data_IF_981549306589
#
_entry.id   IF_981549306589
#
_cell.length_a   1.000
_cell.length_b   1.000
_cell.length_c   1.000
_cell.angle_alpha   90.00
_cell.angle_beta   90.00
_cell.angle_gamma   90.00
#
_symmetry.space_group_name_H-M   'P 1'
#
loop_
_entity.id
_entity.type
_entity.pdbx_description
1 polymer ?
#
# COMPACT_ATOMS: atom_id res chain seq x y z
N UNK A 1 -5.89 5.36 30.99
CA UNK A 1 -5.29 6.73 30.21
C UNK A 1 -6.68 7.23 29.37
N UNK A 2 -5.72 8.14 29.52
CA UNK A 2 -6.75 9.93 29.61
C UNK A 2 -7.04 9.86 27.95
N UNK A 3 -8.00 9.36 27.45
CA UNK A 3 -8.02 9.10 25.91
C UNK A 3 -8.93 10.69 25.28
N UNK A 4 -8.69 11.82 26.05
CA UNK A 4 -8.92 13.06 25.84
C UNK A 4 -8.02 13.80 24.97
N UNK A 5 -8.38 14.11 23.63
CA UNK A 5 -7.65 14.06 22.36
C UNK A 5 -7.27 13.32 21.58
N UNK A 6 -7.08 12.07 21.93
CA UNK A 6 -7.00 11.49 20.36
C UNK A 6 -8.07 11.17 19.32
N UNK A 7 -8.09 11.49 18.52
CA UNK A 7 -8.78 11.46 17.21
C UNK A 7 -8.73 9.64 17.01
N UNK A 8 -9.66 9.26 16.69
CA UNK A 8 -10.18 7.80 16.61
C UNK A 8 -9.54 6.81 15.68
N UNK A 9 -9.18 7.36 14.85
CA UNK A 9 -8.21 7.00 13.58
C UNK A 9 -6.59 7.05 13.45
N UNK A 10 -6.55 7.66 15.07
CA UNK A 10 -5.07 8.23 15.12
C UNK A 10 -4.71 7.63 16.75
N UNK A 11 -3.87 7.23 16.73
CA UNK A 11 -3.23 7.05 17.96
C UNK A 11 -1.75 7.53 17.98
N UNK A 12 -1.54 7.98 18.79
CA UNK A 12 -0.34 8.21 19.12
C UNK A 12 0.45 7.64 20.64
N UNK A 13 1.98 7.06 19.89
CA UNK A 13 2.29 6.57 21.05
C UNK A 13 2.72 7.28 22.44
N UNK A 14 2.85 6.79 23.55
CA UNK A 14 2.77 7.76 24.81
C UNK A 14 4.02 7.61 25.44
N UNK A 15 5.22 7.19 24.54
CA UNK A 15 6.27 7.36 25.21
C UNK A 15 7.30 8.27 23.94
N UNK A 16 6.48 8.17 23.01
CA UNK A 16 7.78 8.88 21.70
C UNK A 16 6.22 9.62 20.96
N UNK A 17 5.85 10.94 21.65
CA UNK A 17 4.67 12.00 20.90
C UNK A 17 4.94 12.10 19.50
N UNK A 18 6.23 12.23 18.86
CA UNK A 18 6.29 12.21 17.46
C UNK A 18 5.98 10.80 16.42
N UNK A 19 5.66 10.13 17.42
CA UNK A 19 5.45 8.57 16.67
C UNK A 19 3.86 8.38 16.71
N UNK A 20 3.14 7.94 15.59
CA UNK A 20 1.70 7.94 15.92
C UNK A 20 1.54 6.49 14.62
N UNK A 21 0.55 5.91 14.73
CA UNK A 21 -0.24 4.59 14.05
C UNK A 21 -1.67 5.77 13.64
N UNK A 22 -1.93 5.30 12.35
CA UNK A 22 -3.26 5.60 11.92
C UNK A 22 -4.12 3.97 11.56
N UNK A 23 -5.49 3.95 11.63
CA UNK A 23 -6.10 3.24 11.21
C UNK A 23 -6.86 3.23 10.21
N UNK A 24 -7.33 2.46 9.17
CA UNK A 24 -8.21 2.14 8.17
C UNK A 24 -8.98 1.13 8.08
N UNK A 25 -9.98 1.60 7.42
CA UNK A 25 -10.54 0.23 7.05
C UNK A 25 -10.22 -0.47 5.61
N UNK A 26 -9.81 -1.46 5.43
CA UNK A 26 -9.59 -2.11 4.12
C UNK A 26 -10.64 -2.06 2.95
N UNK A 27 -10.71 -1.35 1.60
CA UNK A 27 -11.50 -1.99 0.63
C UNK A 27 -10.83 -2.81 -0.39
N UNK A 28 -10.47 -3.96 -0.05
CA UNK A 28 -9.54 -5.55 -0.63
C UNK A 28 -10.56 -6.02 -0.96
N UNK A 29 -11.79 -6.24 -0.82
CA UNK A 29 -12.88 -7.09 -0.89
C UNK A 29 -14.04 -6.51 -1.39
N UNK A 30 -13.92 -5.02 -1.86
CA UNK A 30 -15.06 -4.47 -2.94
C UNK A 30 -14.36 -5.23 -4.27
N UNK A 31 -15.28 -5.19 -5.30
CA UNK A 31 -14.53 -5.39 -6.61
C UNK A 31 -15.28 -4.55 -7.40
N UNK A 32 -14.35 -3.35 -7.61
CA UNK A 32 -14.12 -2.14 -8.26
C UNK A 32 -13.30 -2.36 -9.67
N UNK A 33 -13.83 -2.05 -10.70
CA UNK A 33 -12.91 -2.27 -12.02
C UNK A 33 -12.62 -0.84 -11.89
N UNK A 34 -13.43 0.38 -12.04
CA UNK A 34 -13.36 1.63 -12.29
C UNK A 34 -13.61 2.63 -11.12
N UNK A 35 -13.25 3.40 -11.49
CA UNK A 35 -13.72 5.07 -10.18
C UNK A 35 -14.88 4.76 -9.51
N UNK A 36 -15.98 4.88 -10.54
CA UNK A 36 -17.04 4.71 -9.61
C UNK A 36 -17.28 3.88 -9.23
N UNK A 37 -17.36 2.68 -9.22
CA UNK A 37 -17.12 1.42 -8.66
C UNK A 37 -16.04 1.53 -7.12
N UNK A 38 -15.38 2.27 -7.49
CA UNK A 38 -14.45 2.48 -6.33
C UNK A 38 -15.26 3.42 -4.83
N UNK A 39 -16.17 4.23 -5.68
CA UNK A 39 -16.80 5.04 -4.57
C UNK A 39 -18.33 4.35 -4.42
N UNK A 40 -18.82 3.70 -5.53
CA UNK A 40 -20.03 2.79 -4.46
C UNK A 40 -19.33 2.08 -3.33
N UNK A 41 -17.99 0.94 -3.51
CA UNK A 41 -17.74 0.34 -2.44
C UNK A 41 -18.02 1.26 -1.13
N UNK A 42 -17.16 2.73 -1.14
CA UNK A 42 -16.80 3.46 0.06
C UNK A 42 -18.09 3.64 0.56
N UNK A 43 -19.30 3.77 -0.12
CA UNK A 43 -20.59 4.22 -0.16
C UNK A 43 -21.06 3.38 0.56
N UNK A 44 -20.95 1.98 0.07
CA UNK A 44 -21.84 0.56 0.42
C UNK A 44 -21.21 0.51 1.75
N UNK A 45 -20.18 0.14 1.96
CA UNK A 45 -18.86 -0.32 3.09
C UNK A 45 -18.30 0.45 3.91
N UNK A 46 -17.97 1.91 3.86
CA UNK A 46 -17.06 2.64 4.29
C UNK A 46 -18.09 3.45 5.47
N UNK A 47 -19.30 4.09 4.42
CA UNK A 47 -19.88 5.21 5.12
C UNK A 47 -20.98 4.47 6.00
N UNK A 48 -21.50 3.53 5.85
CA UNK A 48 -22.07 2.37 7.04
C UNK A 48 -21.38 2.09 8.43
N UNK A 49 -20.07 1.51 7.98
CA UNK A 49 -18.98 1.30 9.12
C UNK A 49 -18.46 2.26 9.68
N UNK A 50 -18.80 3.70 9.11
CA UNK A 50 -18.32 4.98 9.79
C UNK A 50 -19.31 5.19 10.63
N UNK A 51 -20.54 5.23 10.63
CA UNK A 51 -22.07 5.94 11.07
C UNK A 51 -21.73 4.40 12.32
N UNK A 52 -21.42 3.42 12.00
CA UNK A 52 -21.91 2.13 13.16
C UNK A 52 -21.01 2.80 14.07
N UNK A 53 -19.54 2.84 13.86
CA UNK A 53 -18.62 3.02 14.79
C UNK A 53 -18.78 4.38 15.28
N UNK A 54 -19.60 5.79 14.46
CA UNK A 54 -20.04 6.98 15.33
C UNK A 54 -19.80 6.85 17.33
N UNK A 55 -20.83 6.07 17.56
CA UNK A 55 -20.87 6.34 19.12
C UNK A 55 -19.51 5.71 20.25
N UNK A 56 -19.25 4.81 19.77
CA UNK A 56 -17.95 4.57 20.25
C UNK A 56 -16.54 5.87 19.93
N UNK A 57 -16.89 6.77 19.39
CA UNK A 57 -16.19 7.61 19.75
C UNK A 57 -16.91 9.09 20.16
N UNK A 58 -15.74 9.22 21.40
CA UNK A 58 -15.59 10.47 22.30
C UNK A 58 -16.09 11.82 21.06
N UNK A 59 -17.38 12.11 21.46
CA UNK A 59 -17.94 13.64 20.93
C UNK A 59 -18.33 12.98 19.40
N UNK A 60 -18.37 12.10 19.27
CA UNK A 60 -19.18 11.92 17.83
C UNK A 60 -18.81 12.07 16.43
N UNK A 61 -17.27 12.63 16.86
CA UNK A 61 -16.51 12.77 15.75
C UNK A 61 -15.22 12.11 15.26
N UNK A 62 -15.02 12.11 13.96
CA UNK A 62 -13.96 10.98 13.73
C UNK A 62 -12.50 12.16 13.57
N UNK A 63 -12.14 13.57 13.86
CA UNK A 63 -11.61 14.43 14.09
C UNK A 63 -10.43 14.55 12.42
N UNK A 64 -9.91 13.91 12.17
CA UNK A 64 -9.17 13.95 10.62
C UNK A 64 -9.22 12.89 9.65
N UNK A 65 -10.64 12.97 9.99
CA UNK A 65 -11.97 11.95 9.08
C UNK A 65 -11.47 10.56 9.24
N UNK A 66 -12.44 9.73 8.56
CA UNK A 66 -12.61 8.04 8.86
C UNK A 66 -11.48 7.59 8.16
N UNK A 67 -10.78 6.66 8.72
CA UNK A 67 -9.08 5.89 7.52
C UNK A 67 -9.81 4.85 7.00
N UNK A 68 -9.66 5.37 5.45
CA UNK A 68 -9.86 4.23 4.05
C UNK A 68 -8.48 3.91 3.78
N UNK A 69 -8.37 2.72 3.60
CA UNK A 69 -7.16 2.06 3.05
C UNK A 69 -7.97 1.46 1.11
N UNK A 70 -7.53 2.44 0.05
CA UNK A 70 -8.41 1.94 -0.89
C UNK A 70 -7.07 0.50 -1.65
N UNK A 71 -7.84 -0.06 -2.65
CA UNK A 71 -7.40 -0.76 -3.71
C UNK A 71 -7.72 -0.01 -4.84
N UNK A 72 -6.70 0.43 -5.88
CA UNK A 72 -7.37 0.94 -7.06
C UNK A 72 -6.89 -0.31 -8.10
N UNK A 73 -7.83 -1.19 -8.51
CA UNK A 73 -7.41 -1.66 -10.06
C UNK A 73 -6.74 -0.85 -10.83
N UNK A 74 -5.72 -1.77 -11.88
CA UNK A 74 -4.94 -0.65 -12.90
C UNK A 74 -5.89 0.29 -13.85
N UNK A 75 -7.15 -0.74 -13.87
CA UNK A 75 -8.09 0.38 -14.88
C UNK A 75 -8.49 1.48 -14.02
N UNK A 76 -8.70 1.46 -13.20
CA UNK A 76 -8.95 2.52 -12.12
C UNK A 76 -7.81 3.53 -12.02
N UNK A 77 -7.16 2.79 -11.38
CA UNK A 77 -6.06 3.86 -11.32
C UNK A 77 -5.60 5.01 -12.62
N UNK A 78 -5.83 3.86 -13.50
CA UNK A 78 -5.58 4.61 -15.20
C UNK A 78 -6.59 5.91 -15.73
N UNK A 79 -7.63 5.44 -15.37
CA UNK A 79 -8.99 5.48 -15.80
C UNK A 79 -8.60 7.05 -14.73
N UNK A 80 -8.45 7.63 -13.59
CA UNK A 80 -8.17 8.16 -12.83
C UNK A 80 -7.00 9.55 -13.31
N UNK A 81 -5.80 8.79 -13.52
CA UNK A 81 -5.02 9.48 -14.54
C UNK A 81 -5.03 10.44 -15.74
N UNK A 82 -6.05 9.58 -16.64
CA UNK A 82 -6.07 10.10 -17.97
C UNK A 82 -7.65 10.89 -17.79
N UNK A 83 -8.91 10.83 -16.92
CA UNK A 83 -9.69 11.72 -16.44
C UNK A 83 -9.99 12.75 -15.18
N UNK A 84 -9.10 13.91 -15.48
CA UNK A 84 -9.20 14.90 -14.40
C UNK A 84 -10.52 15.17 -13.52
N UNK A 85 -11.29 14.59 -14.26
CA UNK A 85 -13.08 15.34 -14.00
C UNK A 85 -13.70 14.12 -13.27
N UNK A 86 -13.00 12.80 -13.44
CA UNK A 86 -13.59 11.53 -12.41
C UNK A 86 -12.63 11.85 -11.33
N UNK A 87 -10.96 11.97 -11.27
CA UNK A 87 -10.38 12.22 -10.19
C UNK A 87 -10.79 13.64 -9.42
N UNK A 88 -11.62 14.45 -9.77
CA UNK A 88 -12.17 15.25 -8.86
C UNK A 88 -13.55 14.88 -8.38
N UNK A 89 -14.34 14.08 -9.25
CA UNK A 89 -15.39 13.60 -8.22
C UNK A 89 -14.75 12.90 -7.25
N UNK A 90 -14.48 11.29 -7.55
CA UNK A 90 -13.30 10.80 -6.23
C UNK A 90 -12.78 11.50 -4.90
N UNK A 91 -12.01 12.98 -5.61
CA UNK A 91 -11.53 12.94 -4.37
C UNK A 91 -12.84 14.38 -3.51
N UNK A 92 -13.48 14.37 -4.15
CA UNK A 92 -14.79 15.80 -3.58
C UNK A 92 -15.53 14.56 -2.74
N UNK A 93 -16.02 13.21 -3.16
CA UNK A 93 -16.52 12.96 -2.31
C UNK A 93 -15.75 12.14 -1.22
N UNK A 94 -14.87 11.98 -1.47
CA UNK A 94 -13.71 11.47 0.10
C UNK A 94 -13.81 12.75 0.78
N UNK A 95 -13.86 13.77 0.17
CA UNK A 95 -13.52 15.45 1.47
C UNK A 95 -15.04 14.91 1.72
N UNK A 96 -16.19 15.30 1.20
CA UNK A 96 -17.64 15.54 1.57
C UNK A 96 -17.63 14.32 2.61
N UNK A 97 -17.62 13.61 2.20
CA UNK A 97 -17.92 12.20 3.29
C UNK A 97 -16.99 12.05 4.37
N UNK A 98 -15.91 12.84 4.70
CA UNK A 98 -14.83 13.01 5.70
C UNK A 98 -14.10 11.74 5.42
N UNK A 99 -13.90 11.14 4.63
CA UNK A 99 -13.14 9.75 4.57
C UNK A 99 -11.86 10.53 4.56
N UNK A 100 -10.58 9.40 5.08
CA UNK A 100 -9.23 9.88 4.90
C UNK A 100 -8.57 8.86 4.48
N UNK A 101 -8.41 8.76 2.74
CA UNK A 101 -7.69 7.66 2.11
C UNK A 101 -6.10 7.85 2.04
N UNK A 102 -5.42 7.30 3.30
CA UNK A 102 -3.89 7.76 3.32
C UNK A 102 -3.21 6.75 3.05
N UNK A 103 -3.76 5.35 3.02
CA UNK A 103 -2.91 4.13 2.29
C UNK A 103 -3.63 3.55 1.24
N UNK A 104 -3.26 3.35 -0.09
CA UNK A 104 -3.21 2.40 -0.84
C UNK A 104 -2.60 0.81 -1.21
N UNK A 105 -3.61 -0.11 -1.72
CA UNK A 105 -3.37 -1.14 -2.27
C UNK A 105 -2.59 -1.39 -3.49
N UNK A 106 -1.66 -1.33 -3.86
CA UNK A 106 -1.24 -1.43 -5.25
C UNK A 106 -0.58 -2.51 -5.68
N UNK A 107 -1.14 -3.93 -5.16
CA UNK A 107 -0.56 -5.06 -5.60
C UNK A 107 -1.42 -5.91 -6.57
N UNK A 108 -3.16 -5.85 -6.56
CA UNK A 108 -3.28 -7.05 -7.90
C UNK A 108 -3.58 -5.63 -8.53
N UNK A 109 -2.98 -6.27 -9.83
CA UNK A 109 -2.98 -5.18 -10.68
C UNK A 109 -4.77 -5.38 -11.27
N UNK A 110 -5.60 -6.30 -11.47
CA UNK A 110 -6.75 -6.47 -11.85
C UNK A 110 -7.85 -7.22 -10.91
N UNK A 111 -8.73 -7.34 -11.13
CA UNK A 111 -9.99 -8.48 -10.10
C UNK A 111 -9.35 -9.15 -9.63
N UNK A 112 -9.38 -9.53 -8.58
CA UNK A 112 -8.47 -11.02 -7.85
C UNK A 112 -9.58 -12.14 -7.28
N UNK A 113 -11.31 -11.00 -7.02
CA UNK A 113 -11.94 -11.72 -6.97
C UNK A 113 -12.62 -13.14 -7.83
N UNK A 114 -11.97 -13.31 -9.17
CA UNK A 114 -12.39 -14.36 -9.63
C UNK A 114 -11.76 -15.72 -9.28
N UNK A 115 -12.40 -16.57 -9.96
CA UNK A 115 -11.87 -18.65 -9.36
C UNK A 115 -10.85 -18.55 -10.48
N UNK A 116 -9.99 -19.25 -9.34
CA UNK A 116 -8.52 -19.43 -10.46
C UNK A 116 -7.35 -18.98 -10.57
N UNK A 117 -7.69 -17.52 -10.21
CA UNK A 117 -6.41 -16.57 -10.11
C UNK A 117 -5.40 -16.49 -9.20
N UNK A 118 -5.10 -17.57 -8.77
CA UNK A 118 -4.13 -17.77 -7.43
C UNK A 118 -2.56 -17.24 -7.86
N UNK A 119 -2.58 -17.25 -9.59
CA UNK A 119 -1.03 -16.74 -9.24
C UNK A 119 -1.16 -15.56 -10.41
N UNK A 120 -2.37 -15.07 -11.58
CA UNK A 120 -2.65 -14.13 -11.92
C UNK A 120 -2.29 -12.61 -10.89
N UNK A 121 -2.48 -12.99 -9.95
CA UNK A 121 -2.53 -11.80 -9.09
C UNK A 121 -0.92 -11.07 -9.42
N UNK A 122 0.03 -11.97 -9.07
CA UNK A 122 1.33 -11.05 -9.34
C UNK A 122 1.67 -10.86 -10.75
N UNK A 123 1.08 -11.09 -11.69
CA UNK A 123 0.88 -10.58 -12.77
C UNK A 123 0.12 -8.81 -13.12
N UNK A 124 1.05 -8.06 -13.98
CA UNK A 124 2.25 -8.00 -14.30
C UNK A 124 3.53 -8.11 -13.05
N UNK A 125 4.48 -8.94 -12.87
CA UNK A 125 5.57 -8.83 -12.07
C UNK A 125 6.62 -7.68 -11.92
N UNK A 126 7.15 -7.63 -11.24
CA UNK A 126 8.27 -6.10 -11.23
C UNK A 126 9.40 -6.37 -12.11
N UNK A 127 9.34 -7.08 -12.86
CA UNK A 127 10.30 -7.38 -14.00
C UNK A 127 9.59 -6.52 -15.75
N UNK A 128 8.40 -6.50 -15.47
CA UNK A 128 7.46 -6.14 -16.40
C UNK A 128 6.95 -4.28 -15.68
N UNK A 129 7.63 -3.04 -16.84
CA UNK A 129 7.39 -1.75 -16.31
C UNK A 129 5.76 -1.37 -16.38
N UNK A 130 4.56 -2.06 -16.58
CA UNK A 130 3.45 -2.32 -16.49
C UNK A 130 3.17 -1.89 -15.00
N UNK A 131 3.88 -2.13 -13.90
CA UNK A 131 3.99 -2.04 -12.84
C UNK A 131 4.19 -0.94 -11.93
N UNK A 132 5.69 -0.58 -12.45
CA UNK A 132 5.54 0.65 -11.72
C UNK A 132 4.53 2.00 -12.91
N UNK A 133 4.16 1.85 -13.88
CA UNK A 133 3.20 2.79 -14.19
C UNK A 133 2.10 3.06 -13.32
N UNK A 134 1.50 1.24 -13.23
CA UNK A 134 0.33 1.50 -12.22
C UNK A 134 0.45 1.90 -10.83
N UNK A 135 1.66 1.53 -9.93
CA UNK A 135 2.03 2.16 -9.05
C UNK A 135 2.05 3.83 -8.74
N UNK A 136 2.79 3.98 -9.74
CA UNK A 136 3.05 5.56 -9.92
C UNK A 136 1.07 6.00 -9.82
N UNK A 137 0.80 6.09 -10.99
CA UNK A 137 -0.78 6.20 -11.34
C UNK A 137 -1.35 6.20 -9.83
N UNK A 138 -1.32 4.88 -8.94
CA UNK A 138 -1.59 5.23 -7.90
C UNK A 138 -1.35 6.15 -6.75
N UNK A 139 0.10 6.51 -6.72
CA UNK A 139 0.30 7.71 -6.31
C UNK A 139 0.66 9.13 -6.63
N UNK A 140 0.00 9.13 -7.87
CA UNK A 140 -0.26 10.46 -8.09
C UNK A 140 -2.01 10.86 -7.78
N UNK A 141 -2.53 9.45 -7.60
CA UNK A 141 -3.81 10.02 -7.29
C UNK A 141 -4.09 10.14 -5.62
N UNK A 142 -3.34 9.41 -5.06
CA UNK A 142 -3.49 9.67 -3.71
C UNK A 142 -2.51 11.18 -3.18
N UNK A 143 -1.45 11.46 -3.97
CA UNK A 143 -0.91 12.94 -3.50
C UNK A 143 -1.83 13.65 -3.95
N UNK A 144 -3.10 13.77 -4.88
CA UNK A 144 -3.75 14.79 -5.22
C UNK A 144 -4.69 14.72 -4.07
N UNK A 145 -5.22 13.31 -3.42
CA UNK A 145 -6.13 13.32 -2.35
C UNK A 145 -5.64 14.11 -0.94
N UNK A 146 -3.92 14.20 -1.13
CA UNK A 146 -3.16 14.99 0.19
C UNK A 146 -3.18 16.35 0.34
N UNK A 147 -3.08 16.60 -1.76
CA UNK A 147 -3.43 17.90 -1.39
C UNK A 147 -4.43 18.92 -1.49
N UNK A 148 -6.15 18.18 -1.62
CA UNK A 148 -7.06 18.23 -1.51
C UNK A 148 -7.62 19.11 -0.05
N UNK A 149 -6.96 17.75 0.37
CA UNK A 149 -6.92 17.95 2.17
C UNK A 149 -5.96 18.46 2.93
N UNK A 150 -5.36 19.18 2.38
CA UNK A 150 -3.93 20.14 2.57
C UNK A 150 -3.55 19.15 3.92
N UNK A 151 -2.84 18.12 3.51
CA UNK A 151 -2.04 17.47 4.82
C UNK A 151 -0.81 18.05 4.84
N UNK A 152 -0.07 18.93 4.32
CA UNK A 152 1.30 19.77 4.30
C UNK A 152 0.88 20.11 5.59
N UNK A 153 -0.48 20.81 6.42
CA UNK A 153 -0.72 21.82 7.52
C UNK A 153 -1.31 20.58 8.36
N UNK A 154 -1.32 19.36 8.52
CA UNK A 154 -1.57 18.61 9.12
C UNK A 154 -1.27 18.63 10.68
N UNK A 155 -1.53 18.72 11.74
CA UNK A 155 -1.13 18.93 13.19
C UNK A 155 0.11 17.96 13.70
N UNK A 156 -0.13 16.64 12.93
CA UNK A 156 1.11 15.49 12.89
C UNK A 156 1.12 15.33 11.40
N UNK A 157 2.24 14.73 11.54
CA UNK A 157 2.76 14.80 9.89
C UNK A 157 2.47 13.65 9.08
N UNK A 158 2.08 13.74 8.06
CA UNK A 158 1.36 12.74 7.49
C UNK A 158 2.16 12.37 5.53
N UNK A 159 1.76 11.01 5.59
CA UNK A 159 2.72 10.44 4.25
C UNK A 159 1.92 9.91 3.83
N UNK A 160 1.66 9.52 2.39
CA UNK A 160 1.03 8.56 1.85
C UNK A 160 1.64 7.11 1.68
N UNK A 161 0.94 6.19 2.17
CA UNK A 161 1.23 4.56 2.43
C UNK A 161 0.58 4.00 1.37
N UNK A 162 1.94 3.09 0.24
CA UNK A 162 1.21 2.33 -0.70
C UNK A 162 1.79 0.79 -0.66
N UNK A 163 1.07 0.00 -0.65
CA UNK A 163 1.95 -1.67 -0.27
C UNK A 163 1.58 -2.12 -1.49
N UNK A 164 2.62 -3.23 -2.17
CA UNK A 164 3.31 -3.83 -3.24
C UNK A 164 3.26 -5.30 -2.97
N UNK A 165 3.91 -6.42 -3.69
CA UNK A 165 4.74 -7.46 -3.59
C UNK A 165 5.56 -7.51 -3.73
N UNK A 166 6.66 -8.37 -3.27
CA UNK A 166 7.80 -8.31 -3.43
C UNK A 166 8.61 -8.56 -4.77
N UNK A 167 8.09 -8.90 -5.93
CA UNK A 167 8.73 -9.52 -7.26
C UNK A 167 7.65 -9.94 -8.03
N UNK A 168 7.59 -11.26 -7.90
CA UNK A 168 6.49 -12.22 -8.53
C UNK A 168 6.15 -13.47 -7.85
N UNK A 169 5.67 -14.44 -9.07
CA UNK A 169 5.48 -15.83 -8.34
C UNK A 169 6.45 -16.81 -8.36
N UNK A 170 7.35 -17.20 -7.85
CA UNK A 170 8.29 -18.02 -7.67
C UNK A 170 8.10 -19.34 -9.01
N UNK A 171 6.83 -19.97 -8.85
CA UNK A 171 6.32 -20.95 -9.88
C UNK A 171 6.34 -20.19 -11.43
N UNK A 172 6.31 -19.46 -11.22
CA UNK A 172 5.58 -18.62 -12.94
C UNK A 172 7.11 -18.40 -13.41
N UNK A 173 8.38 -17.86 -12.70
CA UNK A 173 9.81 -17.42 -13.11
C UNK A 173 10.22 -18.92 -13.33
N UNK A 174 10.04 -20.15 -12.35
CA UNK A 174 11.32 -20.80 -12.51
C UNK A 174 10.56 -21.85 -13.78
N UNK A 175 9.06 -22.20 -13.94
CA UNK A 175 8.58 -23.35 -15.15
C UNK A 175 8.70 -24.67 -14.30
N UNK A 176 8.82 -25.16 -15.47
CA UNK A 176 9.51 -26.56 -15.41
C UNK A 176 10.77 -26.99 -15.15
N UNK A 177 12.37 -25.51 -14.70
CA UNK A 177 13.01 -25.71 -14.50
C UNK A 177 13.62 -26.34 -12.79
N UNK A 178 14.80 -27.02 -12.21
CA UNK A 178 14.98 -27.58 -11.76
C UNK A 178 15.90 -27.60 -10.78
N UNK A 179 16.89 -28.01 -10.11
CA UNK A 179 17.96 -27.59 -8.85
C UNK A 179 18.93 -25.95 -9.78
N UNK A 180 19.99 -26.31 -10.28
CA UNK A 180 20.92 -24.91 -10.32
C UNK A 180 20.57 -24.16 -11.57
N UNK A 181 19.02 -24.46 -12.51
CA UNK A 181 18.73 -23.93 -13.58
C UNK A 181 18.00 -22.88 -13.09
N UNK A 182 16.84 -23.52 -12.19
CA UNK A 182 15.76 -22.96 -11.16
C UNK A 182 16.54 -21.68 -10.59
N UNK A 183 17.89 -22.28 -9.81
CA UNK A 183 18.11 -20.97 -9.06
C UNK A 183 19.32 -19.76 -9.72
N UNK A 184 19.49 -20.04 -10.85
CA UNK A 184 19.70 -19.23 -11.78
C UNK A 184 18.83 -18.59 -12.27
N UNK A 185 17.67 -18.98 -12.57
CA UNK A 185 16.66 -18.03 -13.38
C UNK A 185 15.97 -17.33 -11.98
N UNK A 186 15.30 -17.86 -10.93
CA UNK A 186 15.19 -16.77 -9.32
C UNK A 186 16.33 -15.42 -9.13
N UNK A 187 17.60 -15.84 -9.54
CA UNK A 187 18.73 -14.80 -9.01
C UNK A 187 18.43 -13.71 -10.15
N UNK A 188 18.51 -14.20 -11.34
CA UNK A 188 17.94 -13.36 -12.23
C UNK A 188 17.17 -12.11 -12.23
N UNK A 189 15.98 -12.98 -11.95
CA UNK A 189 14.76 -12.59 -11.64
C UNK A 189 14.43 -11.08 -10.58
N UNK A 190 15.33 -11.85 -9.07
CA UNK A 190 15.65 -11.02 -8.25
C UNK A 190 16.31 -9.80 -8.05
N UNK A 191 17.46 -9.85 -9.17
CA UNK A 191 18.57 -8.71 -9.76
C UNK A 191 17.52 -7.79 -10.72
N UNK A 192 16.11 -8.10 -11.53
CA UNK A 192 15.72 -7.14 -12.07
C UNK A 192 14.64 -6.54 -11.55
N UNK A 193 13.87 -7.17 -10.41
CA UNK A 193 12.76 -7.19 -10.11
C UNK A 193 13.54 -5.81 -9.02
N UNK A 194 14.45 -6.02 -8.11
CA UNK A 194 15.40 -5.58 -7.06
C UNK A 194 15.76 -3.60 -7.87
N UNK A 195 16.19 -3.84 -9.23
CA UNK A 195 16.33 -2.67 -10.10
C UNK A 195 15.01 -1.57 -10.35
N UNK A 196 14.09 -2.65 -10.32
CA UNK A 196 12.87 -1.70 -10.67
C UNK A 196 12.28 -1.52 -9.57
N UNK A 197 12.34 -1.80 -8.44
CA UNK A 197 11.83 -1.48 -6.95
C UNK A 197 12.65 -0.23 -6.73
N UNK A 198 13.89 -0.33 -6.93
CA UNK A 198 15.04 1.29 -6.54
C UNK A 198 14.46 2.12 -7.66
N UNK A 199 14.09 1.84 -8.81
CA UNK A 199 13.81 2.95 -9.66
C UNK A 199 12.30 3.92 -9.57
N UNK A 200 11.57 2.61 -9.28
CA UNK A 200 9.54 3.46 -8.85
C UNK A 200 10.10 3.97 -7.25
N UNK A 201 11.08 3.43 -6.80
CA UNK A 201 11.01 4.24 -5.30
C UNK A 201 11.53 5.53 -5.60
N UNK A 202 12.92 5.64 -5.97
CA UNK A 202 13.15 7.15 -6.62
C UNK A 202 12.29 7.67 -7.47
N UNK A 203 11.51 7.29 -8.39
CA UNK A 203 10.56 8.11 -8.72
C UNK A 203 9.67 8.88 -8.23
N UNK A 204 8.67 7.98 -7.01
CA UNK A 204 7.96 8.03 -5.75
C UNK A 204 8.56 9.44 -5.17
N UNK A 205 9.82 9.07 -4.53
CA UNK A 205 10.80 10.15 -3.95
C UNK A 205 10.57 11.52 -4.79
N UNK A 206 10.74 11.30 -5.38
CA UNK A 206 10.51 12.43 -6.60
C UNK A 206 9.19 13.13 -6.27
N UNK A 207 8.36 12.81 -6.93
CA UNK A 207 6.62 13.01 -6.52
C UNK A 207 6.57 13.61 -5.59
N UNK A 208 6.65 12.73 -4.17
CA UNK A 208 6.25 12.91 -2.75
C UNK A 208 7.14 14.45 -2.10
N UNK A 209 8.41 14.84 -2.78
CA UNK A 209 8.96 15.88 -2.73
C UNK A 209 8.53 16.86 -3.35
N UNK A 210 8.07 17.23 -4.70
CA UNK A 210 7.55 18.09 -5.52
C UNK A 210 5.96 18.28 -4.45
N UNK A 211 5.34 17.13 -4.26
CA UNK A 211 3.85 17.25 -3.64
C UNK A 211 3.96 17.76 -2.27
N UNK A 212 5.45 17.89 -1.92
CA UNK A 212 5.72 17.97 -0.25
C UNK A 212 4.90 17.20 0.97
N UNK A 213 4.66 15.79 0.31
CA UNK A 213 4.21 14.99 1.04
C UNK A 213 4.52 13.68 0.91
N UNK A 214 5.35 13.09 1.73
CA UNK A 214 6.49 11.94 1.58
C UNK A 214 5.68 11.14 1.53
N UNK A 215 5.78 9.55 0.11
CA UNK A 215 5.44 8.62 -0.25
C UNK A 215 6.43 7.69 0.66
N UNK A 216 5.40 6.73 0.66
CA UNK A 216 5.97 5.32 1.42
C UNK A 216 5.38 3.94 0.52
N UNK A 217 6.42 3.26 0.13
CA UNK A 217 5.90 1.82 -0.61
C UNK A 217 6.45 0.60 0.47
N UNK A 218 5.33 0.42 0.64
CA UNK A 218 5.47 -0.95 1.64
C UNK A 218 5.31 -2.48 0.74
N UNK A 219 6.63 -3.11 0.91
CA UNK A 219 6.97 -4.33 0.50
C UNK A 219 6.21 -5.33 1.08
N UNK A 220 5.61 -6.10 0.36
CA UNK A 220 4.60 -6.84 1.34
C UNK A 220 5.03 -8.37 0.94
N UNK A 221 5.98 -9.23 1.81
CA UNK A 221 6.08 -10.40 1.56
C UNK A 221 5.10 -11.43 1.77
N UNK A 222 4.63 -11.92 0.13
CA UNK A 222 3.56 -12.24 0.10
C UNK A 222 3.82 -14.23 -0.40
N UNK A 223 3.41 -15.09 0.10
CA UNK A 223 4.18 -16.25 0.49
C UNK A 223 4.03 -17.09 -1.28
N UNK A 224 5.23 -17.55 -1.50
CA UNK A 224 5.59 -17.84 -2.79
C UNK A 224 5.58 -16.91 -3.77
N UNK A 225 6.03 -15.90 -3.23
CA UNK A 225 6.47 -14.44 -4.16
C UNK A 225 8.41 -14.95 -4.18
N UNK A 226 8.69 -13.91 -4.32
CA UNK A 226 10.10 -13.33 -4.61
C UNK A 226 10.47 -13.39 -3.41
N UNK A 227 9.73 -12.74 -1.94
CA UNK A 227 10.28 -12.75 -0.87
C UNK A 227 9.33 -13.23 -0.32
N UNK A 228 8.60 -14.32 0.28
CA UNK A 228 7.25 -15.28 0.48
C UNK A 228 7.18 -14.71 2.31
N UNK A 229 8.74 -14.54 3.08
CA UNK A 229 8.10 -13.97 4.85
C UNK A 229 9.27 -13.20 4.70
N UNK A 230 9.16 -12.29 6.09
CA UNK A 230 9.99 -11.19 6.43
C UNK A 230 11.58 -11.22 6.45
N UNK A 231 11.73 -12.88 6.50
CA UNK A 231 13.51 -12.98 6.57
C UNK A 231 13.78 -13.25 5.67
N UNK A 232 13.41 -13.71 4.54
CA UNK A 232 13.27 -13.67 2.73
C UNK A 232 13.33 -11.71 2.27
N UNK A 233 12.37 -11.42 3.06
CA UNK A 233 12.64 -9.89 2.70
C UNK A 233 13.65 -9.23 3.12
N UNK A 234 14.58 -9.67 4.10
CA UNK A 234 15.37 -8.87 4.86
C UNK A 234 16.70 -9.36 4.44
N UNK A 235 16.70 -10.34 4.14
CA UNK A 235 18.17 -10.81 2.46
C UNK A 235 18.32 -9.96 1.55
N UNK A 236 17.21 -9.67 0.99
CA UNK A 236 16.96 -8.55 -0.14
C UNK A 236 16.87 -7.17 0.15
N UNK A 237 17.05 -6.50 1.72
CA UNK A 237 16.72 -5.84 2.08
C UNK A 237 18.18 -4.55 1.76
N UNK A 238 19.03 -5.09 2.03
CA UNK A 238 19.96 -4.68 1.76
C UNK A 238 20.75 -3.68 0.43
N UNK A 239 20.30 -4.79 -0.62
CA UNK A 239 20.64 -4.23 -1.59
C UNK A 239 19.27 -3.46 -1.86
N UNK A 240 18.43 -3.62 -2.02
CA UNK A 240 17.21 -2.36 -2.06
C UNK A 240 17.26 -1.32 -1.44
N UNK A 241 18.23 -0.93 -0.34
CA UNK A 241 18.65 0.42 0.26
C UNK A 241 19.81 1.04 -0.56
N UNK A 242 20.80 0.23 -1.26
CA UNK A 242 21.74 0.49 -1.85
C UNK A 242 21.34 1.80 -3.13
N UNK A 243 20.23 2.16 -3.41
CA UNK A 243 20.19 3.62 -4.53
C UNK A 243 19.43 4.32 -2.92
N UNK A 244 20.11 5.53 -3.59
CA UNK A 244 20.41 7.14 -2.63
C UNK A 244 19.13 7.39 -3.25
N UNK A 245 18.28 7.27 -1.64
CA UNK A 245 16.88 8.17 -1.97
C UNK A 245 15.58 6.66 -1.75
N UNK A 246 16.19 5.79 -1.99
CA UNK A 246 15.12 4.53 -1.92
C UNK A 246 14.70 3.82 -0.29
N UNK A 247 15.86 4.43 0.30
CA UNK A 247 15.68 3.89 1.72
C UNK A 247 14.57 4.98 2.57
N UNK A 248 14.40 6.18 1.76
CA UNK A 248 13.99 6.61 2.57
C UNK A 248 12.45 6.90 1.83
N UNK A 249 11.85 5.68 1.13
CA UNK A 249 10.57 5.32 0.41
C UNK A 249 10.11 4.33 0.37
N UNK A 250 11.28 3.03 0.85
CA UNK A 250 11.09 1.75 1.06
C UNK A 250 10.52 1.59 2.73
N UNK A 251 9.66 1.15 2.45
CA UNK A 251 9.21 0.02 3.87
C UNK A 251 8.33 -1.15 4.01
N UNK A 252 8.23 -1.56 4.60
CA UNK A 252 7.60 -3.31 4.91
C UNK A 252 5.94 -2.73 4.93
N UNK A 253 5.43 -3.46 4.50
CA UNK A 253 3.65 -4.06 4.74
C UNK A 253 3.81 -5.48 5.29
N UNK A 254 3.78 -5.57 6.86
CA UNK A 254 3.70 -6.68 7.59
C UNK A 254 2.13 -7.13 7.55
N UNK A 255 1.89 -8.02 6.32
CA UNK A 255 0.47 -8.86 6.41
C UNK A 255 0.74 -10.04 7.80
N UNK A 256 -0.26 -9.96 8.89
CA UNK A 256 -0.27 -10.72 9.50
C UNK A 256 -0.71 -12.42 9.28
N UNK A 257 -1.52 -12.35 8.15
CA UNK A 257 -2.06 -13.89 8.07
C UNK A 257 -0.73 -14.28 7.17
N UNK A 258 -0.30 -13.39 6.07
CA UNK A 258 1.10 -13.84 5.65
C UNK A 258 1.88 -14.48 6.61
N UNK A 259 2.30 -13.91 7.19
CA UNK A 259 3.24 -14.57 8.44
C UNK A 259 3.06 -15.37 9.19
N UNK A 260 1.61 -15.39 9.20
CA UNK A 260 0.92 -16.77 9.77
C UNK A 260 0.48 -18.13 9.16
N UNK A 261 0.84 -17.67 7.67
CA UNK A 261 0.72 -19.03 6.74
C UNK A 261 2.18 -19.69 6.57
N UNK A 262 3.00 -18.65 6.46
CA UNK A 262 4.72 -18.76 6.61
C UNK A 262 5.27 -19.18 7.65
N UNK A 263 4.89 -19.36 8.85
CA UNK A 263 5.09 -20.20 10.32
C UNK A 263 5.67 -18.82 10.95
N UNK A 264 5.62 -18.11 10.64
CA UNK A 264 6.64 -17.27 11.29
C UNK A 264 6.11 -16.72 12.58
N UNK A 265 6.95 -16.51 13.68
CA UNK A 265 6.70 -16.37 15.07
C UNK A 265 6.65 -14.38 15.46
N UNK A 266 4.85 -14.18 15.53
CA UNK A 266 4.50 -12.83 15.32
C UNK A 266 5.45 -11.80 15.79
N UNK A 267 5.97 -12.01 16.84
CA UNK A 267 7.13 -10.78 17.61
C UNK A 267 8.44 -11.02 16.31
N UNK A 268 8.67 -12.00 16.17
CA UNK A 268 10.04 -12.07 15.42
C UNK A 268 10.09 -11.69 13.76
N UNK A 269 8.44 -11.64 13.66
CA UNK A 269 8.26 -10.82 11.88
C UNK A 269 8.04 -9.70 12.32
N UNK A 270 7.87 -9.12 13.18
CA UNK A 270 7.34 -7.59 13.91
C UNK A 270 8.71 -6.83 14.06
N UNK A 271 9.45 -7.55 14.90
CA UNK A 271 11.03 -7.14 14.85
C UNK A 271 11.81 -6.98 13.51
N UNK A 272 12.10 -7.61 12.82
CA UNK A 272 12.62 -7.56 11.61
C UNK A 272 11.94 -6.54 10.29
N UNK A 273 10.65 -6.65 10.37
CA UNK A 273 9.91 -5.51 9.93
C UNK A 273 10.05 -3.98 10.09
N UNK A 274 10.06 -3.90 11.99
CA UNK A 274 10.50 -2.57 12.09
C UNK A 274 12.30 -2.40 12.25
N UNK A 275 13.47 -3.36 11.71
CA UNK A 275 14.77 -3.39 11.50
C UNK A 275 14.84 -2.58 9.94
N UNK A 276 13.74 -3.27 9.26
CA UNK A 276 14.63 -3.04 7.82
C UNK A 276 14.18 -1.22 7.87
#
# INVERSE_FOLDING_TARGET
PDLAGTHVMLFRHPAHPGRSLRLATCMNLWPAEDPAGVQAGLAQVSLPLRDALRDLVPGGEYGDGFGVGLWLPAAAAFALEADPFAASELREFLTEEGLDAFTFNAFPFGGFHQAGLKRGVFEPDWTNPERGFYTRAVAEFGLSIAETQNWRNAAVPRHLSISTHTGGHRATVVGDAAGEEADTLIADFRTRCIASLQAIANGLGRLGSSARTPVKLGLEPEPRSLAGDTRELSEIWSELGQSKGADEVLGVCLDTCHAAVEFEHPGAALERALGM
#
